data_IF_402834753334
#
_entry.id   IF_402834753334
#
_cell.length_a   1.000
_cell.length_b   1.000
_cell.length_c   1.000
_cell.angle_alpha   90.00
_cell.angle_beta   90.00
_cell.angle_gamma   90.00
#
_symmetry.space_group_name_H-M   'P 1'
#
loop_
_entity.id
_entity.type
_entity.pdbx_description
1 polymer ?
#
# COMPACT_ATOMS: atom_id res chain seq x y z
N UNK A 1 49.78 36.78 -55.53
CA UNK A 1 48.34 37.00 -55.09
C UNK A 1 48.10 35.88 -54.04
N UNK A 2 48.04 36.63 -52.92
CA UNK A 2 47.82 35.60 -51.72
C UNK A 2 46.37 35.53 -51.19
N UNK A 3 45.58 34.57 -51.52
CA UNK A 3 44.31 34.13 -51.06
C UNK A 3 44.45 33.45 -49.74
N UNK A 4 43.91 34.63 -48.75
CA UNK A 4 43.55 34.01 -47.33
C UNK A 4 42.01 33.45 -47.02
N UNK A 5 42.44 32.31 -46.59
CA UNK A 5 41.33 30.94 -46.50
C UNK A 5 40.57 32.20 -45.46
N UNK A 6 39.28 32.00 -45.28
CA UNK A 6 38.03 32.38 -44.18
C UNK A 6 38.12 30.82 -43.44
N UNK A 7 38.07 30.97 -42.07
CA UNK A 7 38.11 29.42 -40.93
C UNK A 7 37.20 30.00 -39.91
N UNK A 8 35.54 29.85 -40.86
CA UNK A 8 34.90 30.52 -40.03
C UNK A 8 33.64 29.47 -40.55
N UNK A 9 33.62 28.56 -38.90
CA UNK A 9 32.79 27.32 -38.59
C UNK A 9 32.64 25.79 -37.63
N UNK A 10 33.98 26.32 -36.79
CA UNK A 10 34.07 25.26 -35.29
C UNK A 10 33.47 25.99 -34.23
N UNK A 11 32.95 27.07 -34.17
CA UNK A 11 32.53 27.93 -32.64
C UNK A 11 31.09 27.59 -32.96
N UNK A 12 30.34 27.60 -34.18
CA UNK A 12 28.84 27.09 -34.01
C UNK A 12 28.56 25.64 -33.71
N UNK A 13 29.03 24.49 -33.78
CA UNK A 13 28.57 23.40 -33.28
C UNK A 13 29.06 23.03 -31.86
N UNK A 14 29.95 23.25 -31.55
CA UNK A 14 30.25 23.36 -30.18
C UNK A 14 29.43 23.97 -29.25
N UNK A 15 28.95 25.38 -29.65
CA UNK A 15 27.84 25.88 -28.95
C UNK A 15 26.59 25.40 -28.82
N UNK A 16 26.32 24.87 -29.97
CA UNK A 16 25.13 23.88 -30.40
C UNK A 16 24.92 22.37 -30.23
N UNK A 17 25.93 21.85 -29.63
CA UNK A 17 26.01 20.37 -28.80
C UNK A 17 25.82 20.68 -27.17
N UNK A 18 26.58 21.70 -26.92
CA UNK A 18 26.68 22.26 -25.17
C UNK A 18 25.21 22.65 -25.17
N UNK A 19 24.46 23.38 -25.93
CA UNK A 19 23.07 23.52 -26.22
C UNK A 19 21.79 22.23 -25.43
N UNK A 20 21.75 21.68 -26.88
CA UNK A 20 21.29 20.58 -26.95
C UNK A 20 21.12 19.37 -25.72
N UNK A 21 22.65 19.46 -25.29
CA UNK A 21 23.36 19.00 -24.10
C UNK A 21 22.36 19.22 -22.53
N UNK A 22 22.79 20.39 -22.48
CA UNK A 22 21.42 21.07 -21.77
C UNK A 22 20.10 20.92 -21.54
N UNK A 23 19.51 21.68 -23.37
CA UNK A 23 18.08 20.70 -22.50
C UNK A 23 17.78 19.35 -22.79
N UNK A 24 18.52 18.56 -23.14
CA UNK A 24 18.07 17.01 -22.88
C UNK A 24 18.24 17.07 -21.29
N UNK A 25 19.53 17.67 -20.86
CA UNK A 25 19.51 17.61 -19.51
C UNK A 25 18.40 18.02 -18.46
N UNK A 26 17.81 19.24 -19.09
CA UNK A 26 17.12 20.22 -18.38
C UNK A 26 15.52 19.01 -18.51
N UNK A 27 15.49 18.70 -19.60
CA UNK A 27 14.31 18.11 -19.79
C UNK A 27 13.92 16.75 -19.17
N UNK A 28 15.08 15.71 -19.10
CA UNK A 28 15.16 14.72 -18.36
C UNK A 28 15.26 15.19 -17.14
N UNK A 29 15.56 16.07 -16.22
CA UNK A 29 15.03 16.48 -14.83
C UNK A 29 13.93 17.12 -14.70
N UNK A 30 13.23 17.68 -15.82
CA UNK A 30 11.87 18.38 -15.50
C UNK A 30 10.86 17.01 -15.59
N UNK A 31 11.13 15.83 -16.69
CA UNK A 31 10.29 15.28 -16.32
C UNK A 31 10.18 13.76 -15.20
N UNK A 32 11.93 13.99 -14.55
CA UNK A 32 12.36 13.20 -12.90
C UNK A 32 10.71 13.98 -12.18
N UNK A 33 11.45 15.30 -12.40
CA UNK A 33 10.55 16.17 -11.18
C UNK A 33 9.11 16.01 -11.35
N UNK A 34 8.42 15.88 -12.53
CA UNK A 34 7.19 15.75 -12.82
C UNK A 34 6.74 14.59 -12.79
N UNK A 35 7.38 13.41 -13.19
CA UNK A 35 7.55 11.69 -12.38
C UNK A 35 6.73 12.05 -10.52
N UNK A 36 7.94 12.43 -10.40
CA UNK A 36 8.30 12.51 -8.43
C UNK A 36 7.06 13.42 -7.99
N UNK A 37 6.56 14.50 -8.81
CA UNK A 37 5.66 15.30 -8.11
C UNK A 37 3.73 14.78 -7.91
N UNK A 38 4.05 13.99 -9.17
CA UNK A 38 3.11 12.72 -9.30
C UNK A 38 3.03 11.58 -8.71
N UNK A 39 4.24 10.82 -8.06
CA UNK A 39 4.38 10.11 -6.97
C UNK A 39 3.74 10.44 -5.76
N UNK A 40 4.48 11.63 -5.64
CA UNK A 40 4.21 12.53 -3.79
C UNK A 40 2.86 12.93 -3.97
N UNK A 41 1.93 12.98 -5.02
CA UNK A 41 0.17 13.71 -5.02
C UNK A 41 -0.21 12.15 -5.00
N UNK A 42 0.55 11.16 -5.17
CA UNK A 42 -0.41 9.98 -4.33
C UNK A 42 -0.46 9.54 -3.19
N UNK A 43 0.82 9.46 -2.87
CA UNK A 43 0.85 9.54 -1.26
C UNK A 43 0.30 10.50 -0.42
N UNK A 44 -0.79 10.66 0.38
CA UNK A 44 -1.14 11.76 0.47
C UNK A 44 -0.51 12.03 2.19
N UNK A 45 0.07 12.92 2.16
CA UNK A 45 0.91 13.47 3.09
C UNK A 45 -0.06 13.93 4.46
N UNK A 46 0.10 13.30 5.46
CA UNK A 46 -0.68 13.36 6.58
C UNK A 46 0.63 14.65 7.04
N UNK A 47 0.49 15.53 7.57
CA UNK A 47 0.64 16.90 7.74
C UNK A 47 0.90 16.27 9.44
N UNK A 48 1.65 16.51 10.35
CA UNK A 48 2.00 17.02 11.39
C UNK A 48 3.41 17.29 11.49
N UNK A 49 3.33 18.35 11.84
CA UNK A 49 4.47 19.71 12.46
C UNK A 49 5.09 18.69 13.52
N UNK A 50 7.10 18.65 13.18
CA UNK A 50 7.77 18.26 14.43
C UNK A 50 7.86 19.18 15.33
N UNK A 51 7.60 18.72 16.73
CA UNK A 51 7.96 19.93 18.18
C UNK A 51 9.65 18.90 18.39
N UNK A 52 10.33 19.27 18.19
CA UNK A 52 11.37 19.21 19.03
C UNK A 52 12.23 18.48 19.67
N UNK A 53 12.77 17.45 19.89
CA UNK A 53 13.90 17.16 20.84
C UNK A 53 13.88 15.60 20.89
N UNK A 54 15.17 15.63 20.04
CA UNK A 54 15.78 14.19 19.59
C UNK A 54 16.33 13.00 20.87
N UNK A 55 15.49 13.05 21.91
CA UNK A 55 15.60 11.61 22.46
C UNK A 55 15.33 10.19 22.41
N UNK A 56 16.28 9.38 21.72
CA UNK A 56 16.58 8.17 21.28
C UNK A 56 15.81 7.30 22.41
N UNK A 57 15.00 7.58 22.80
CA UNK A 57 14.13 6.27 24.16
C UNK A 57 13.27 5.72 22.55
N UNK A 58 13.41 4.58 22.57
CA UNK A 58 12.26 3.52 21.74
C UNK A 58 11.18 4.02 22.63
N UNK A 59 9.97 4.81 21.75
CA UNK A 59 9.07 5.42 22.41
C UNK A 59 8.28 4.01 22.61
N UNK A 60 7.90 3.74 23.92
CA UNK A 60 6.93 2.48 23.86
C UNK A 60 5.68 3.50 24.16
N UNK A 61 5.11 3.52 23.13
CA UNK A 61 3.39 4.33 23.48
C UNK A 61 3.19 4.47 24.98
N UNK A 62 2.33 4.79 25.98
CA UNK A 62 1.69 4.39 26.73
C UNK A 62 0.03 4.19 26.56
N UNK A 63 0.35 3.29 26.07
CA UNK A 63 -0.97 2.43 25.31
C UNK A 63 -1.68 1.80 26.76
N UNK A 64 -1.74 2.45 27.80
CA UNK A 64 -2.18 1.99 28.81
C UNK A 64 -3.44 3.51 29.13
N UNK A 65 -3.00 4.59 28.18
CA UNK A 65 -3.97 5.17 27.93
C UNK A 65 -5.62 5.31 27.04
N UNK A 66 -4.87 4.30 26.10
CA UNK A 66 -5.97 4.06 25.42
C UNK A 66 -6.07 2.26 25.21
N UNK A 67 -6.71 2.17 26.74
CA UNK A 67 -6.61 0.73 27.23
C UNK A 67 -8.17 0.40 26.91
N UNK A 68 -8.18 -0.56 26.08
CA UNK A 68 -9.49 -1.23 25.42
C UNK A 68 -9.47 -2.39 26.51
N UNK A 69 -10.63 -2.09 27.20
CA UNK A 69 -10.60 -2.71 28.93
C UNK A 69 -11.45 -4.12 28.30
N UNK A 70 -12.12 -4.46 26.92
CA UNK A 70 -12.30 -5.88 26.72
C UNK A 70 -11.20 -7.05 26.30
N UNK A 71 -11.94 -8.22 26.05
CA UNK A 71 -10.50 -9.18 25.54
C UNK A 71 -9.90 -8.97 23.89
N UNK A 72 -8.69 -9.03 24.07
CA UNK A 72 -8.07 -8.75 22.81
C UNK A 72 -8.24 -9.78 21.83
N UNK A 73 -8.53 -9.60 20.63
CA UNK A 73 -8.76 -9.98 19.50
C UNK A 73 -7.26 -10.34 18.69
N UNK A 74 -7.62 -11.71 18.03
CA UNK A 74 -6.61 -11.32 16.46
C UNK A 74 -7.31 -11.22 15.25
N UNK A 75 -6.47 -10.30 14.37
CA UNK A 75 -7.40 -10.05 13.53
C UNK A 75 -6.46 -10.89 12.47
N UNK A 76 -7.41 -12.07 11.69
CA UNK A 76 -7.18 -12.47 9.93
C UNK A 76 -7.36 -11.73 9.34
N UNK A 77 -6.26 -11.32 8.12
CA UNK A 77 -6.83 -10.32 6.70
C UNK A 77 -6.51 -11.24 5.82
N UNK A 78 -7.19 -11.62 5.55
CA UNK A 78 -7.38 -12.42 4.12
C UNK A 78 -7.31 -11.56 2.85
N UNK A 79 -5.86 -11.69 1.87
CA UNK A 79 -5.80 -11.11 0.94
C UNK A 79 -6.41 -12.45 -0.36
N UNK A 80 -7.70 -12.45 -0.68
CA UNK A 80 -8.09 -13.24 -1.58
C UNK A 80 -8.44 -12.71 -3.28
N UNK A 81 -7.96 -13.52 -4.29
CA UNK A 81 -8.81 -13.19 -5.18
C UNK A 81 -9.94 -13.09 -5.65
N UNK A 82 -10.85 -14.61 -5.54
CA UNK A 82 -12.12 -14.45 -5.38
C UNK A 82 -12.69 -15.04 -4.36
N UNK A 83 -12.93 -16.09 -3.89
CA UNK A 83 -12.87 -17.09 -3.09
C UNK A 83 -11.82 -17.50 -2.39
N UNK A 84 -11.80 -18.06 -0.99
CA UNK A 84 -10.80 -18.50 -0.16
C UNK A 84 -10.38 -20.30 -0.49
N UNK A 85 -9.66 -20.18 -0.82
CA UNK A 85 -9.26 -21.93 -1.26
C UNK A 85 -8.72 -22.26 -0.22
N UNK A 86 -8.70 -23.67 0.04
CA UNK A 86 -8.40 -24.91 1.44
C UNK A 86 -9.43 -24.48 2.57
N UNK A 87 -10.79 -24.06 2.08
CA UNK A 87 -11.56 -23.74 3.52
C UNK A 87 -11.69 -24.94 3.87
N UNK A 88 -11.63 -25.97 4.08
CA UNK A 88 -11.07 -27.44 4.72
C UNK A 88 -10.45 -26.98 5.90
N UNK A 89 -9.20 -26.37 5.34
CA UNK A 89 -8.12 -25.85 6.49
C UNK A 89 -8.71 -25.20 7.67
N UNK A 90 -9.04 -23.86 7.00
CA UNK A 90 -9.40 -22.95 8.13
C UNK A 90 -10.90 -23.63 8.94
N UNK A 91 -11.56 -24.38 7.80
CA UNK A 91 -12.70 -24.92 8.74
C UNK A 91 -12.11 -25.44 10.35
N UNK A 92 -10.78 -26.92 9.91
CA UNK A 92 -10.49 -27.17 10.98
C UNK A 92 -9.43 -26.38 12.03
N UNK A 93 -9.25 -25.03 11.67
CA UNK A 93 -8.36 -24.47 12.52
C UNK A 93 -9.48 -23.45 13.06
N UNK A 94 -10.72 -23.00 12.76
CA UNK A 94 -11.62 -22.07 13.98
C UNK A 94 -12.60 -22.86 14.15
N UNK A 95 -12.52 -24.34 14.04
CA UNK A 95 -14.07 -25.00 14.15
C UNK A 95 -13.72 -24.85 15.75
N UNK A 96 -12.97 -25.11 16.87
CA UNK A 96 -13.24 -24.97 18.18
C UNK A 96 -12.45 -24.28 18.73
N UNK A 97 -12.19 -22.71 17.72
CA UNK A 97 -12.03 -21.53 17.94
C UNK A 97 -12.85 -20.45 18.77
N UNK A 98 -13.01 -19.83 19.92
CA UNK A 98 -13.68 -19.01 20.75
C UNK A 98 -13.95 -17.82 19.58
N UNK A 99 -15.18 -17.38 18.93
CA UNK A 99 -15.34 -16.44 17.83
C UNK A 99 -14.94 -15.32 18.75
N UNK A 100 -15.15 -15.00 19.92
CA UNK A 100 -14.64 -13.59 20.42
C UNK A 100 -13.22 -13.47 20.72
N UNK A 101 -12.26 -14.31 20.46
CA UNK A 101 -11.19 -14.44 20.33
C UNK A 101 -10.68 -13.94 18.94
N UNK A 102 -10.85 -13.82 18.12
CA UNK A 102 -10.73 -13.34 16.76
C UNK A 102 -11.58 -12.04 15.72
N UNK A 103 -11.11 -11.89 15.50
CA UNK A 103 -11.98 -11.57 13.58
C UNK A 103 -11.17 -11.91 12.31
N UNK A 104 -12.38 -11.71 11.30
CA UNK A 104 -11.65 -11.78 10.13
C UNK A 104 -12.33 -11.16 9.07
N UNK A 105 -11.49 -11.11 8.55
CA UNK A 105 -11.85 -9.73 7.34
C UNK A 105 -11.23 -10.21 6.38
N UNK A 106 -11.97 -9.95 4.71
CA UNK A 106 -11.61 -10.73 3.62
C UNK A 106 -11.71 -9.38 2.47
N UNK A 107 -10.40 -9.31 1.84
CA UNK A 107 -10.62 -8.27 0.64
C UNK A 107 -10.58 -9.43 -0.76
N UNK A 108 -11.80 -9.47 -1.54
CA UNK A 108 -12.02 -9.98 -2.38
C UNK A 108 -11.58 -9.32 -3.72
N UNK A 109 -12.46 -9.99 -4.74
CA UNK A 109 -12.59 -8.76 -6.24
C UNK A 109 -14.01 -8.02 -5.82
N UNK A 110 -14.03 -6.81 -6.56
CA UNK A 110 -15.37 -6.22 -5.91
C UNK A 110 -16.41 -7.01 -6.47
N UNK A 111 -17.52 -7.23 -5.38
CA UNK A 111 -18.76 -7.74 -5.55
C UNK A 111 -18.75 -9.42 -5.51
N UNK A 112 -17.68 -9.68 -5.25
CA UNK A 112 -18.02 -11.30 -4.85
C UNK A 112 -18.42 -11.11 -2.71
N UNK A 113 -19.64 -12.19 -2.95
CA UNK A 113 -20.27 -12.19 -1.18
C UNK A 113 -19.73 -13.58 -0.93
N UNK A 114 -19.51 -13.27 0.10
CA UNK A 114 -19.35 -15.08 0.84
C UNK A 114 -20.41 -15.00 1.61
N UNK A 115 -21.20 -16.10 1.47
CA UNK A 115 -22.50 -16.93 1.72
C UNK A 115 -22.66 -18.27 1.91
N UNK A 116 -23.89 -18.60 1.73
CA UNK A 116 -24.11 -20.21 1.59
C UNK A 116 -23.89 -21.14 0.60
N UNK A 117 -24.15 -19.83 -0.67
CA UNK A 117 -23.63 -20.41 -1.92
C UNK A 117 -22.42 -20.36 -2.50
N UNK A 118 -21.66 -19.96 -1.80
CA UNK A 118 -20.17 -19.53 -2.43
C UNK A 118 -19.23 -19.52 -1.21
N UNK A 119 -19.54 -20.34 -0.19
CA UNK A 119 -18.37 -20.59 0.58
C UNK A 119 -19.31 -21.27 1.68
N UNK A 120 -18.44 -22.50 2.33
CA UNK A 120 -18.71 -23.97 2.85
C UNK A 120 -18.74 -23.45 4.89
N UNK A 121 -17.62 -22.68 4.78
CA UNK A 121 -17.73 -22.39 6.74
C UNK A 121 -18.29 -20.99 6.59
N UNK A 122 -19.64 -21.20 7.50
CA UNK A 122 -20.36 -20.18 7.72
C UNK A 122 -19.90 -18.73 8.54
N UNK A 123 -18.65 -18.97 8.92
CA UNK A 123 -17.42 -18.05 9.84
C UNK A 123 -17.26 -16.93 8.88
N UNK A 124 -16.82 -17.17 7.71
CA UNK A 124 -16.53 -16.58 6.53
C UNK A 124 -17.64 -16.00 5.54
N UNK A 125 -18.80 -16.04 6.06
CA UNK A 125 -20.40 -15.19 5.53
C UNK A 125 -19.90 -13.85 5.95
N UNK A 126 -20.20 -12.95 4.95
CA UNK A 126 -20.44 -11.26 5.31
C UNK A 126 -18.90 -10.77 5.83
N UNK A 127 -17.95 -11.40 5.63
CA UNK A 127 -16.24 -11.04 5.96
C UNK A 127 -15.44 -10.05 5.29
N UNK A 128 -16.18 -9.81 3.71
CA UNK A 128 -15.75 -8.99 2.87
C UNK A 128 -15.72 -7.72 2.76
N UNK A 129 -14.94 -7.17 2.98
CA UNK A 129 -15.14 -5.47 2.10
C UNK A 129 -15.57 -5.13 1.01
N UNK A 130 -17.23 -4.25 1.78
CA UNK A 130 -17.68 -3.13 0.25
C UNK A 130 -16.66 -2.39 -0.28
N UNK A 131 -15.67 -2.16 0.02
CA UNK A 131 -14.93 -1.34 -0.98
C UNK A 131 -13.62 -1.83 -1.09
N UNK A 132 -13.57 -3.47 -1.86
CA UNK A 132 -13.15 -4.22 -2.25
C UNK A 132 -12.49 -3.43 -3.82
N UNK A 133 -10.57 -3.94 -4.05
CA UNK A 133 -10.83 -3.23 -5.56
C UNK A 133 -10.14 -4.40 -5.94
N UNK A 134 -9.84 -4.21 -7.56
CA UNK A 134 -9.18 -5.06 -8.52
C UNK A 134 -7.80 -5.00 -8.01
N UNK A 135 -7.07 -6.15 -7.64
CA UNK A 135 -5.61 -6.36 -7.62
C UNK A 135 -5.06 -7.02 -8.56
N UNK A 136 -3.81 -6.63 -8.85
CA UNK A 136 -3.50 -7.35 -9.86
C UNK A 136 -1.83 -7.67 -9.43
N UNK A 137 -1.03 -8.89 -9.90
CA UNK A 137 -0.03 -9.49 -9.52
C UNK A 137 1.52 -8.70 -9.63
N UNK A 138 1.79 -8.02 -8.41
CA UNK A 138 2.97 -7.00 -8.39
C UNK A 138 2.92 -5.56 -8.56
N UNK A 139 1.70 -4.91 -8.51
CA UNK A 139 1.17 -3.96 -8.74
C UNK A 139 0.93 -3.60 -7.15
N UNK A 140 1.39 -1.93 -7.49
CA UNK A 140 0.52 -1.22 -6.16
C UNK A 140 -0.91 -1.39 -5.51
N UNK A 141 -1.89 -1.98 -6.64
CA UNK A 141 -3.15 -2.17 -5.77
C UNK A 141 -2.96 -3.37 -5.00
N UNK A 142 -2.11 -4.32 -4.64
CA UNK A 142 -1.72 -5.56 -3.95
C UNK A 142 -1.76 -4.70 -2.49
N UNK A 143 -0.75 -3.94 -2.21
CA UNK A 143 -0.56 -2.42 -1.00
C UNK A 143 -1.84 -1.89 -0.97
N UNK A 144 -2.46 -1.56 -1.77
CA UNK A 144 -3.82 -0.63 -1.69
C UNK A 144 -4.81 -1.73 -0.77
N UNK A 145 -4.99 -2.63 -1.39
CA UNK A 145 -5.95 -3.96 -0.67
C UNK A 145 -5.46 -4.05 0.97
N UNK A 146 -4.11 -4.17 0.64
CA UNK A 146 -3.73 -4.61 2.43
C UNK A 146 -4.23 -3.20 3.01
N UNK A 147 -3.93 -2.13 2.73
CA UNK A 147 -3.87 -1.08 3.58
C UNK A 147 -5.46 -1.04 4.13
N UNK A 148 -6.17 -1.44 2.79
CA UNK A 148 -7.93 -1.15 3.28
C UNK A 148 -8.23 -2.16 4.24
N UNK A 149 -7.83 -3.56 4.40
CA UNK A 149 -7.95 -4.47 5.03
C UNK A 149 -7.66 -4.56 7.00
N UNK A 150 -6.03 -3.56 6.44
CA UNK A 150 -5.41 -3.01 7.91
C UNK A 150 -6.90 -2.09 8.48
N UNK A 151 -7.20 -1.07 7.47
CA UNK A 151 -7.76 0.27 7.93
C UNK A 151 -9.17 0.34 8.80
N UNK A 152 -9.93 -1.54 8.02
CA UNK A 152 -10.97 -2.21 8.53
C UNK A 152 -10.82 -2.89 9.98
N UNK A 153 -9.86 -3.50 10.00
CA UNK A 153 -9.71 -3.86 10.93
C UNK A 153 -8.92 -3.36 12.33
N UNK A 154 -8.77 -1.95 12.14
CA UNK A 154 -8.38 -1.20 13.19
C UNK A 154 -9.16 -0.32 13.41
N UNK A 155 -10.64 -0.45 12.95
CA UNK A 155 -11.79 -0.43 13.88
C UNK A 155 -12.01 -0.66 15.17
N UNK A 156 -11.80 -1.77 14.97
CA UNK A 156 -12.00 -3.12 16.18
C UNK A 156 -11.15 -2.75 16.99
N UNK A 157 -11.16 -1.91 18.13
CA UNK A 157 -10.16 -1.35 18.98
C UNK A 157 -9.89 -3.32 19.88
N UNK A 158 -10.81 -4.28 19.93
CA UNK A 158 -10.04 -5.19 20.59
C UNK A 158 -9.26 -6.27 19.83
N UNK A 159 -8.76 -5.94 18.21
CA UNK A 159 -7.71 -6.30 17.44
C UNK A 159 -6.34 -5.78 17.57
N UNK A 160 -5.48 -6.63 18.58
CA UNK A 160 -4.60 -6.16 18.96
C UNK A 160 -2.96 -7.24 18.52
N UNK A 161 -3.58 -8.31 17.18
CA UNK A 161 -2.57 -8.77 16.87
C UNK A 161 -3.30 -9.01 15.12
N UNK A 162 -2.68 -8.78 14.32
CA UNK A 162 -2.93 -8.68 12.52
C UNK A 162 -2.29 -9.79 11.87
N UNK A 163 -2.97 -10.80 10.99
CA UNK A 163 -2.23 -11.99 11.10
C UNK A 163 -2.42 -11.59 9.42
N UNK A 164 -1.81 -11.04 8.54
CA UNK A 164 -2.05 -11.26 6.78
C UNK A 164 -1.78 -12.71 5.89
N UNK A 165 -2.35 -12.78 5.81
CA UNK A 165 -2.66 -14.11 4.54
C UNK A 165 -2.81 -13.70 3.32
N UNK A 166 -2.31 -13.97 2.22
CA UNK A 166 -2.62 -14.25 0.71
C UNK A 166 -2.91 -15.71 0.21
N UNK A 167 -3.24 -15.89 -0.72
CA UNK A 167 -3.86 -17.05 -1.29
C UNK A 167 -2.57 -17.57 -2.50
#
# INVERSE_FOLDING_TARGET
MKKKGLIVGAGVSWFAWKLLIVVSLTLTIVLCMLAFLRLQRFLPSHSQNPSSSVSRRFLHPNWDSISFRGDPKVAFLFLARRNLPLDFLWKSFFENADADKFSIYIHSEPGFVFNESTTRPSFFHDRQLNNSIKVAWGEASMIEAERLLLEEALKDPANRRFVLLSE
#
